data_IF_930495394115
#
_entry.id   IF_930495394115
#
_cell.length_a   1.000
_cell.length_b   1.000
_cell.length_c   1.000
_cell.angle_alpha   90.00
_cell.angle_beta   90.00
_cell.angle_gamma   90.00
#
_symmetry.space_group_name_H-M   'P 1'
#
loop_
_entity.id
_entity.type
_entity.pdbx_description
1 polymer ?
#
# COMPACT_ATOMS: atom_id res chain seq x y z
N UNK A 1 13.24 -15.49 -4.72
CA UNK A 1 12.25 -14.55 -4.70
C UNK A 1 13.05 -13.56 -5.77
N UNK A 2 12.02 -13.63 -6.79
CA UNK A 2 12.17 -12.03 -7.92
C UNK A 2 11.31 -10.86 -7.12
N UNK A 3 12.01 -9.70 -7.74
CA UNK A 3 11.55 -8.37 -7.62
C UNK A 3 10.67 -8.45 -7.42
N UNK A 4 9.80 -9.04 -8.62
CA UNK A 4 8.29 -8.59 -9.22
C UNK A 4 7.30 -9.30 -8.23
N UNK A 5 7.87 -10.61 -7.22
CA UNK A 5 6.86 -11.05 -6.88
C UNK A 5 6.86 -10.77 -4.89
N UNK A 6 8.63 -10.18 -4.59
CA UNK A 6 8.43 -9.30 -3.59
C UNK A 6 7.43 -7.95 -3.43
N UNK A 7 7.57 -7.50 -4.66
CA UNK A 7 6.69 -5.92 -4.81
C UNK A 7 5.04 -6.57 -4.68
N UNK A 8 4.97 -7.44 -5.40
CA UNK A 8 3.14 -7.67 -5.18
C UNK A 8 2.93 -8.27 -3.76
N UNK A 9 3.99 -9.01 -3.12
CA UNK A 9 3.16 -9.27 -1.68
C UNK A 9 3.35 -8.06 -1.13
N UNK A 10 4.47 -7.37 -1.17
CA UNK A 10 4.14 -5.61 -0.43
C UNK A 10 3.42 -5.14 -0.72
N UNK A 11 2.27 -4.76 -2.40
CA UNK A 11 0.83 -4.60 -2.53
C UNK A 11 -0.31 -5.45 -1.66
N UNK A 12 0.07 -6.98 -1.34
CA UNK A 12 -1.06 -7.58 -0.68
C UNK A 12 -0.97 -7.00 0.94
N UNK A 13 0.15 -7.21 1.36
CA UNK A 13 0.27 -6.74 2.49
C UNK A 13 -0.21 -5.27 3.06
N UNK A 14 0.06 -4.20 1.93
CA UNK A 14 -0.35 -3.05 2.10
C UNK A 14 -2.33 -2.68 2.31
N UNK A 15 -2.63 -3.59 0.87
CA UNK A 15 -3.91 -3.86 1.21
C UNK A 15 -4.62 -4.90 1.90
N UNK A 16 -4.32 -5.62 2.91
CA UNK A 16 -4.39 -6.06 4.17
C UNK A 16 -4.87 -5.21 5.20
N UNK A 17 -3.37 -4.26 5.35
CA UNK A 17 -3.34 -3.00 6.31
C UNK A 17 -4.16 -2.24 6.19
N UNK A 18 -4.74 -1.83 4.91
CA UNK A 18 -6.05 -1.16 4.43
C UNK A 18 -7.24 -1.49 4.98
N UNK A 19 -7.03 -2.86 4.41
CA UNK A 19 -8.74 -3.38 5.21
C UNK A 19 -8.73 -3.94 6.41
N UNK A 20 -7.53 -4.26 7.46
CA UNK A 20 -7.65 -4.03 8.33
C UNK A 20 -8.44 -2.72 9.33
N UNK A 21 -7.53 -1.36 8.90
CA UNK A 21 -7.81 -0.20 9.42
C UNK A 21 -9.29 0.31 9.56
N UNK A 22 -9.53 0.10 7.77
CA UNK A 22 -11.06 0.44 7.54
C UNK A 22 -12.45 -0.74 8.34
N UNK A 23 -11.89 -1.62 8.26
CA UNK A 23 -13.04 -2.77 8.92
C UNK A 23 -12.79 -2.89 10.46
N UNK A 24 -11.62 -3.48 10.56
CA UNK A 24 -10.90 -4.26 12.01
C UNK A 24 -10.94 -3.21 13.27
N UNK A 25 -10.47 -1.79 12.77
CA UNK A 25 -9.87 -1.17 13.51
C UNK A 25 -10.77 0.21 12.95
N UNK A 26 -11.92 0.41 13.62
CA UNK A 26 -12.52 1.69 12.94
C UNK A 26 -12.01 2.98 13.35
N UNK A 27 -12.04 2.17 14.61
CA UNK A 27 -11.38 4.32 15.47
C UNK A 27 -10.19 4.71 14.91
N UNK A 28 -9.30 4.19 14.34
CA UNK A 28 -8.23 4.40 13.62
C UNK A 28 -8.69 5.73 12.64
N UNK A 29 -9.88 5.75 12.19
CA UNK A 29 -10.10 6.90 11.26
C UNK A 29 -11.28 7.77 11.48
N UNK A 30 -11.41 8.75 10.97
CA UNK A 30 -12.96 9.10 10.99
C UNK A 30 -14.00 9.12 11.11
N UNK A 31 -14.89 9.01 11.95
CA UNK A 31 -16.04 8.63 12.14
C UNK A 31 -17.09 8.87 10.54
N UNK A 32 -16.88 9.97 10.55
CA UNK A 32 -17.66 10.75 9.36
C UNK A 32 -17.60 10.43 7.99
N UNK A 33 -16.20 9.84 7.80
CA UNK A 33 -15.98 9.43 6.12
C UNK A 33 -15.57 7.68 6.45
N UNK A 34 -15.81 7.49 7.79
CA UNK A 34 -15.83 5.60 7.55
C UNK A 34 -17.11 5.25 6.34
N UNK A 35 -17.79 5.46 6.39
CA UNK A 35 -18.91 4.90 5.55
C UNK A 35 -18.39 4.89 3.95
N UNK A 36 -17.88 5.80 3.50
CA UNK A 36 -17.20 6.32 2.20
C UNK A 36 -16.05 5.40 2.01
N UNK A 37 -15.14 5.26 3.01
CA UNK A 37 -14.05 4.41 3.17
C UNK A 37 -14.24 2.93 2.48
N UNK A 38 -15.23 2.37 3.34
CA UNK A 38 -15.94 1.50 3.29
C UNK A 38 -16.38 0.82 1.73
N UNK A 39 -17.34 2.05 1.52
CA UNK A 39 -17.55 1.77 -0.18
C UNK A 39 -16.32 1.57 -1.08
N UNK A 40 -15.53 3.13 -0.99
CA UNK A 40 -14.38 3.14 -1.75
C UNK A 40 -13.53 1.34 -1.78
N UNK A 41 -13.83 1.03 -0.42
CA UNK A 41 -12.67 -0.32 -0.70
C UNK A 41 -13.19 -1.30 -1.88
N UNK A 42 -13.83 -1.56 -2.20
CA UNK A 42 -14.31 -2.20 -3.07
C UNK A 42 -13.75 -1.99 -4.55
N UNK A 43 -13.33 -0.65 -5.23
CA UNK A 43 -12.84 -0.24 -6.37
C UNK A 43 -11.21 -0.76 -5.48
N UNK A 44 -10.80 -0.31 -4.43
CA UNK A 44 -8.84 -0.15 -4.14
C UNK A 44 -9.15 -1.78 -3.98
N UNK A 45 -9.72 -2.90 -3.62
CA UNK A 45 -9.29 -4.26 -3.57
C UNK A 45 -9.37 -4.82 -4.72
N UNK A 46 -10.09 -4.55 -5.97
CA UNK A 46 -10.12 -4.57 -7.11
C UNK A 46 -8.80 -4.34 -7.77
N UNK A 47 -8.06 -3.24 -7.47
CA UNK A 47 -7.13 -2.24 -7.73
C UNK A 47 -5.77 -3.33 -7.18
N UNK A 48 -5.52 -3.69 -6.01
CA UNK A 48 -4.66 -4.57 -5.21
C UNK A 48 -4.83 -5.89 -6.17
N UNK A 49 -5.84 -7.04 -6.56
CA UNK A 49 -6.09 -7.86 -6.90
C UNK A 49 -5.08 -7.64 -8.89
N UNK A 50 -5.98 -6.89 -9.11
CA UNK A 50 -5.11 -6.38 -10.65
C UNK A 50 -3.88 -6.40 -10.90
N UNK A 51 -3.10 -5.69 -9.33
CA UNK A 51 -1.65 -4.90 -9.40
C UNK A 51 -0.91 -6.43 -9.34
N UNK A 52 -1.31 -7.02 -8.30
CA UNK A 52 -0.62 -8.16 -7.99
C UNK A 52 -0.43 -9.27 -8.85
N UNK A 53 -1.70 -9.41 -9.87
CA UNK A 53 -2.00 -10.27 -10.57
C UNK A 53 -1.04 -10.20 -12.17
N UNK A 54 -0.53 -8.82 -12.40
CA UNK A 54 0.03 -8.11 -13.74
C UNK A 54 1.67 -7.94 -13.10
N UNK A 55 2.05 -8.34 -11.74
CA UNK A 55 3.29 -8.10 -11.16
C UNK A 55 3.71 -9.83 -11.44
N UNK A 56 3.07 -10.50 -10.95
CA UNK A 56 3.23 -12.21 -11.00
C UNK A 56 3.28 -12.70 -12.30
N UNK A 57 2.35 -11.94 -13.22
CA UNK A 57 1.98 -12.74 -14.80
C UNK A 57 3.00 -12.26 -15.24
N UNK A 58 3.53 -11.33 -14.90
CA UNK A 58 4.20 -10.05 -16.21
C UNK A 58 5.39 -10.42 -17.13
N UNK A 59 5.63 -9.81 -18.03
CA UNK A 59 6.79 -10.14 -19.42
C UNK A 59 7.59 -9.06 -19.02
N UNK A 60 8.52 -9.07 -20.29
CA UNK A 60 9.58 -8.46 -20.67
C UNK A 60 9.66 -7.22 -20.46
N UNK A 61 8.56 -5.83 -21.35
CA UNK A 61 8.19 -5.22 -21.38
C UNK A 61 7.64 -4.37 -19.75
N UNK A 62 6.90 -5.31 -18.83
CA UNK A 62 6.88 -5.12 -17.66
C UNK A 62 8.15 -4.88 -17.07
N UNK A 63 9.35 -6.04 -16.86
CA UNK A 63 10.19 -5.73 -16.58
C UNK A 63 11.33 -4.38 -16.42
N UNK A 64 11.21 -3.99 -18.13
CA UNK A 64 12.17 -2.67 -18.39
C UNK A 64 11.14 -1.59 -17.59
N UNK A 65 9.50 -1.27 -17.61
CA UNK A 65 9.14 -0.40 -17.24
C UNK A 65 9.26 0.14 -15.34
N UNK A 66 9.36 -1.63 -14.87
CA UNK A 66 9.80 -1.57 -13.13
C UNK A 66 11.39 -1.00 -13.07
N UNK A 67 12.12 -1.43 -14.01
CA UNK A 67 13.58 -1.18 -13.53
C UNK A 67 13.53 0.50 -13.90
N UNK A 68 13.11 1.43 -14.81
CA UNK A 68 12.54 2.61 -15.44
C UNK A 68 12.02 3.43 -13.89
N UNK A 69 11.02 2.80 -13.32
CA UNK A 69 10.45 3.29 -12.07
C UNK A 69 11.32 3.19 -10.70
N UNK A 70 12.54 2.72 -10.49
CA UNK A 70 13.45 2.01 -9.57
C UNK A 70 12.78 1.06 -8.89
N UNK A 71 11.55 0.04 -9.85
CA UNK A 71 11.33 -0.81 -8.78
C UNK A 71 11.96 -2.50 -8.76
N UNK A 72 13.16 -2.11 -9.12
CA UNK A 72 13.99 -3.59 -9.07
C UNK A 72 15.26 -3.28 -8.59
N UNK A 73 15.77 -4.07 -8.30
CA UNK A 73 17.09 -4.47 -7.70
C UNK A 73 17.73 -3.51 -6.43
N UNK A 74 18.70 -2.77 -5.98
CA UNK A 74 18.73 -2.00 -4.80
C UNK A 74 17.80 -1.34 -4.37
N UNK A 75 17.40 -0.48 -5.46
CA UNK A 75 16.49 0.70 -5.11
C UNK A 75 14.88 0.23 -4.69
N UNK A 76 14.44 -1.10 -5.03
CA UNK A 76 13.56 -1.77 -4.99
C UNK A 76 13.69 -2.35 -3.14
N UNK A 77 15.02 -2.75 -3.06
CA UNK A 77 14.99 -3.51 -2.02
C UNK A 77 15.17 -2.85 -0.79
N UNK A 78 15.42 -1.06 -1.05
CA UNK A 78 15.47 -0.14 -0.02
C UNK A 78 13.93 -0.01 0.35
N UNK A 79 13.19 0.49 -0.37
CA UNK A 79 11.80 0.15 -0.21
C UNK A 79 10.94 -0.47 0.58
N UNK A 80 11.52 -1.53 0.11
CA UNK A 80 10.37 -3.13 0.71
C UNK A 80 10.75 -2.73 2.01
N UNK A 81 12.82 -3.09 2.75
CA UNK A 81 12.92 -3.15 3.63
C UNK A 81 12.19 -2.47 4.54
N UNK A 82 12.42 -1.02 4.16
CA UNK A 82 11.70 -0.02 5.36
C UNK A 82 10.22 -0.22 4.95
N UNK A 83 9.40 -0.82 4.20
CA UNK A 83 8.33 -1.07 4.52
C UNK A 83 8.06 -2.75 5.41
N UNK A 84 8.62 -3.59 5.07
CA UNK A 84 8.83 -4.48 6.00
C UNK A 84 8.72 -4.55 7.52
N UNK A 85 10.25 -3.54 7.43
CA UNK A 85 10.69 -3.32 8.99
C UNK A 85 9.29 -2.08 9.54
N UNK A 86 8.74 -1.33 9.17
CA UNK A 86 7.43 -0.83 9.21
C UNK A 86 6.47 -1.80 10.17
N UNK A 87 5.74 -2.74 9.00
CA UNK A 87 4.87 -3.40 9.39
C UNK A 87 5.09 -4.49 10.55
N UNK A 88 6.26 -4.67 10.68
CA UNK A 88 6.95 -5.37 11.31
C UNK A 88 6.60 -5.43 12.87
N UNK A 89 6.75 -3.99 13.14
CA UNK A 89 6.70 -2.92 14.60
C UNK A 89 5.24 -2.71 14.10
N UNK A 90 4.60 -2.06 12.99
CA UNK A 90 3.09 -2.08 13.70
C UNK A 90 2.17 -3.60 13.75
N UNK A 91 3.08 -4.63 13.47
CA UNK A 91 2.01 -6.06 14.11
C UNK A 91 2.37 -6.33 15.66
N UNK A 92 3.50 -5.77 15.64
CA UNK A 92 4.35 -6.57 17.12
C UNK A 92 3.70 -5.08 18.37
N UNK A 93 3.19 -4.01 18.05
CA UNK A 93 3.07 -2.95 18.64
C UNK A 93 1.68 -2.27 18.11
N UNK A 94 0.66 -2.24 17.56
CA UNK A 94 -0.47 -1.36 16.74
C UNK A 94 -0.60 -0.18 17.82
N UNK A 95 0.36 0.88 16.98
CA UNK A 95 -0.47 2.69 17.31
C UNK A 95 -0.20 3.09 15.82
N UNK A 96 -1.07 4.47 16.21
CA UNK A 96 -1.60 4.89 15.00
C UNK A 96 0.04 5.70 14.60
N UNK A 97 1.11 6.22 15.25
CA UNK A 97 2.43 6.34 14.92
C UNK A 97 3.14 4.90 13.95
N UNK A 98 2.92 3.87 14.32
CA UNK A 98 3.55 3.11 13.73
C UNK A 98 2.42 2.43 12.56
N UNK A 99 1.31 2.63 12.39
CA UNK A 99 0.35 2.87 11.50
C UNK A 99 0.90 4.07 10.06
N UNK A 100 0.78 4.56 10.83
CA UNK A 100 1.30 5.94 9.43
C UNK A 100 2.96 5.86 8.90
N UNK A 101 3.69 4.89 9.50
CA UNK A 101 4.87 4.89 9.33
C UNK A 101 4.92 3.61 8.46
N UNK A 102 3.98 2.69 8.15
CA UNK A 102 3.36 1.55 7.21
C UNK A 102 2.83 2.36 5.80
N UNK A 103 1.70 3.31 6.20
CA UNK A 103 1.60 4.13 5.00
C UNK A 103 2.18 5.14 4.40
N UNK A 104 2.83 5.56 5.06
CA UNK A 104 4.13 6.83 4.72
C UNK A 104 4.92 5.45 3.87
N UNK A 105 5.71 4.63 3.97
CA UNK A 105 6.53 3.57 3.33
C UNK A 105 5.63 2.81 1.89
N UNK A 106 4.39 2.57 2.27
CA UNK A 106 3.38 2.58 1.07
C UNK A 106 3.48 3.44 -0.23
N UNK A 107 3.44 4.74 0.30
CA UNK A 107 3.33 5.66 -0.64
C UNK A 107 4.70 5.95 -1.53
N UNK A 108 5.92 5.34 -1.00
CA UNK A 108 7.17 5.20 -1.26
C UNK A 108 7.14 4.54 -2.80
N UNK A 109 6.64 3.24 -2.75
CA UNK A 109 6.58 2.28 -3.64
C UNK A 109 5.59 2.24 -4.80
N UNK A 110 4.41 2.74 -3.79
CA UNK A 110 2.77 2.88 -4.82
C UNK A 110 3.22 4.19 -5.73
N UNK A 111 3.93 5.31 -5.69
CA UNK A 111 4.41 6.44 -6.09
C UNK A 111 4.97 6.22 -7.55
N UNK A 112 6.26 5.24 -7.20
CA UNK A 112 7.22 4.92 -8.48
C UNK A 112 5.95 3.46 -9.19
N UNK A 113 4.98 2.51 -8.77
CA UNK A 113 4.38 1.79 -9.37
C UNK A 113 2.92 2.29 -9.78
N UNK A 114 2.73 3.71 -9.79
CA UNK A 114 1.33 4.23 -10.11
C UNK A 114 1.63 4.54 -11.71
N UNK A 115 3.29 5.03 -11.53
CA UNK A 115 4.16 5.48 -13.36
C UNK A 115 4.07 4.26 -14.27
N UNK A 116 4.08 2.97 -13.50
CA UNK A 116 3.49 1.46 -14.65
C UNK A 116 2.57 0.77 -14.77
N UNK A 117 1.68 0.70 -13.42
CA UNK A 117 0.54 -0.09 -13.37
C UNK A 117 -0.56 1.20 -12.96
N UNK A 118 -1.61 1.29 -14.12
CA UNK A 118 -2.93 1.88 -13.60
C UNK A 118 -3.68 2.10 -12.03
N UNK A 119 -3.76 0.56 -11.98
CA UNK A 119 -4.50 -0.07 -10.52
C UNK A 119 -3.85 0.62 -9.67
N UNK A 120 -2.00 0.77 -9.39
CA UNK A 120 -1.74 1.31 -8.53
C UNK A 120 -1.81 2.58 -7.96
N UNK A 121 -2.27 3.38 -9.01
CA UNK A 121 -2.90 4.78 -8.23
C UNK A 121 -4.34 4.75 -7.78
N UNK A 122 -5.09 4.10 -8.29
CA UNK A 122 -6.11 3.64 -7.40
C UNK A 122 -6.24 3.01 -6.15
N UNK A 123 -4.90 2.19 -6.15
CA UNK A 123 -4.78 2.11 -4.73
C UNK A 123 -4.03 3.17 -3.77
N UNK A 124 -3.30 4.11 -4.32
CA UNK A 124 -2.24 5.17 -3.95
C UNK A 124 -3.21 6.12 -3.08
N UNK A 125 -4.40 6.87 -4.27
CA UNK A 125 -5.46 7.47 -3.74
C UNK A 125 -6.26 7.06 -2.54
N UNK A 126 -6.72 5.99 -2.88
CA UNK A 126 -7.68 5.27 -1.36
C UNK A 126 -6.67 5.12 -0.19
N UNK A 127 -5.33 4.93 -0.30
CA UNK A 127 -4.31 4.73 0.94
C UNK A 127 -4.18 6.02 1.27
N UNK A 128 -3.81 7.23 0.90
CA UNK A 128 -3.75 8.32 1.00
C UNK A 128 -5.04 8.95 1.83
N UNK A 129 -6.45 8.76 1.08
CA UNK A 129 -7.71 9.04 1.74
C UNK A 129 -7.46 8.11 3.29
N UNK A 130 -6.88 7.03 3.40
CA UNK A 130 -6.77 6.44 4.76
C UNK A 130 -6.11 6.84 5.24
N UNK A 131 -4.87 7.32 4.98
CA UNK A 131 -3.99 8.06 5.99
C UNK A 131 -4.54 9.21 6.04
N UNK A 132 -4.66 9.60 5.68
CA UNK A 132 -5.31 11.47 6.26
C UNK A 132 -6.20 11.41 7.26
N UNK A 133 -7.51 10.40 7.21
CA UNK A 133 -8.46 10.07 8.30
C UNK A 133 -7.68 9.38 9.64
N UNK A 134 -6.46 8.57 9.45
CA UNK A 134 -5.64 8.59 10.13
C UNK A 134 -5.15 9.70 11.18
N UNK A 135 -4.36 10.52 10.15
CA UNK A 135 -3.63 11.72 10.75
C UNK A 135 -4.39 12.42 11.58
N UNK A 136 -6.05 12.63 10.97
CA UNK A 136 -7.15 13.78 11.73
C UNK A 136 -8.07 13.05 13.06
N UNK A 137 -7.83 11.81 13.06
CA UNK A 137 -7.65 11.22 14.47
C UNK A 137 -6.49 11.36 15.36
N UNK A 138 -5.72 11.37 14.98
CA UNK A 138 -4.28 11.38 15.41
C UNK A 138 -3.86 12.82 16.37
N UNK A 139 -4.36 13.58 15.62
CA UNK A 139 -4.36 15.16 15.78
C UNK A 139 -5.61 15.57 16.76
N UNK A 140 -6.47 14.79 17.37
CA UNK A 140 -7.67 15.36 18.05
C UNK A 140 -7.09 14.73 20.11
#
# INVERSE_FOLDING_TARGET
MGDREDLADAVEELGAVLKNVVFDRPHLVLADVLGELREAWERASAAVRSVVTSLRAGGLDLEEKLATAGLLGSSLRAKLRGFKAALARWRAGATTGTLLRVLGWGNVFLGSLASVLPGAEVLKEYKEAVEQSVLDVHEQ
#
